data_IF_800689779306
#
_entry.id   IF_800689779306
#
_cell.length_a   1.000
_cell.length_b   1.000
_cell.length_c   1.000
_cell.angle_alpha   90.00
_cell.angle_beta   90.00
_cell.angle_gamma   90.00
#
_symmetry.space_group_name_H-M   'P 1'
#
loop_
_entity.id
_entity.type
_entity.pdbx_description
1 polymer ?
#
# COMPACT_ATOMS: atom_id res chain seq x y z
N UNK A 1 -20.19 14.17 1.11
CA UNK A 1 -18.73 14.96 2.20
C UNK A 1 -18.45 16.25 1.19
N UNK A 2 -18.38 17.30 2.32
CA UNK A 2 -18.04 18.59 1.77
C UNK A 2 -16.48 18.96 1.84
N UNK A 3 -15.54 17.95 0.94
CA UNK A 3 -14.39 17.66 0.29
C UNK A 3 -14.03 17.95 -0.97
N UNK A 4 -14.84 18.24 -1.95
CA UNK A 4 -14.55 18.24 -3.33
C UNK A 4 -13.56 19.13 -3.59
N UNK A 5 -12.65 18.48 -4.09
CA UNK A 5 -11.54 19.68 -4.76
C UNK A 5 -10.14 19.74 -4.04
N UNK A 6 -10.17 18.75 -2.53
CA UNK A 6 -8.99 19.02 -1.52
C UNK A 6 -7.90 17.77 -2.42
N UNK A 7 -6.63 17.97 -1.46
CA UNK A 7 -6.15 17.17 -2.36
C UNK A 7 -6.07 16.19 -1.29
N UNK A 8 -5.36 14.64 -2.03
CA UNK A 8 -5.65 13.29 -1.54
C UNK A 8 -4.86 13.33 0.01
N UNK A 9 -4.14 13.73 0.14
CA UNK A 9 -3.89 13.85 1.49
C UNK A 9 -5.17 14.37 2.59
N UNK A 10 -5.72 16.09 2.17
CA UNK A 10 -6.71 16.24 2.76
C UNK A 10 -7.91 15.74 2.88
N UNK A 11 -8.05 15.13 1.99
CA UNK A 11 -9.10 14.20 1.72
C UNK A 11 -9.64 12.61 3.15
N UNK A 12 -7.82 12.45 2.83
CA UNK A 12 -7.67 10.83 4.04
C UNK A 12 -7.61 11.38 5.28
N UNK A 13 -7.00 12.80 5.65
CA UNK A 13 -7.21 13.14 6.79
C UNK A 13 -8.73 13.58 6.92
N UNK A 14 -9.16 14.27 6.53
CA UNK A 14 -11.01 13.96 7.36
C UNK A 14 -11.68 12.85 6.75
N UNK A 15 -11.49 11.94 6.29
CA UNK A 15 -11.75 10.45 6.45
C UNK A 15 -11.53 10.00 7.95
N UNK A 16 -10.04 9.94 8.42
CA UNK A 16 -9.51 9.69 9.60
C UNK A 16 -10.56 10.26 11.04
N UNK A 17 -10.61 11.87 10.34
CA UNK A 17 -11.19 12.25 11.78
C UNK A 17 -13.05 12.22 11.49
N UNK A 18 -13.40 12.20 10.49
CA UNK A 18 -14.82 11.65 10.40
C UNK A 18 -15.41 10.32 11.03
N UNK A 19 -14.49 9.25 10.62
CA UNK A 19 -15.14 7.98 10.65
C UNK A 19 -14.12 7.59 12.16
N UNK A 20 -13.57 8.04 12.82
CA UNK A 20 -12.44 7.56 13.82
C UNK A 20 -11.83 6.48 13.51
N UNK A 21 -11.13 6.67 12.30
CA UNK A 21 -10.31 5.61 11.73
C UNK A 21 -9.15 5.47 12.47
N UNK A 22 -8.35 4.06 12.49
CA UNK A 22 -7.27 4.08 12.96
C UNK A 22 -5.75 4.55 11.93
N UNK A 23 -6.50 3.65 10.57
CA UNK A 23 -5.90 4.15 9.27
C UNK A 23 -6.70 4.75 8.01
N UNK A 24 -5.39 5.51 7.15
CA UNK A 24 -6.05 5.57 5.99
C UNK A 24 -5.58 5.19 4.99
N UNK A 25 -5.73 4.76 3.83
CA UNK A 25 -4.51 3.97 2.48
C UNK A 25 -5.35 4.51 1.55
N UNK A 26 -4.73 5.43 1.11
CA UNK A 26 -4.61 5.83 -0.55
C UNK A 26 -3.92 5.79 -1.57
N UNK A 27 -4.80 4.91 -2.78
CA UNK A 27 -3.87 4.39 -3.59
C UNK A 27 -3.82 5.18 -4.87
N UNK A 28 -2.68 5.36 -5.51
CA UNK A 28 -2.76 6.29 -6.51
C UNK A 28 -2.30 5.69 -7.81
N UNK A 29 -2.91 4.12 -7.82
CA UNK A 29 -2.54 2.92 -8.68
C UNK A 29 -1.24 3.26 -9.25
N UNK A 30 -0.26 3.32 -10.43
CA UNK A 30 0.46 2.66 -10.84
C UNK A 30 2.28 4.61 -9.96
N UNK A 31 1.74 5.04 -9.42
CA UNK A 31 2.28 6.78 -9.10
C UNK A 31 2.89 6.47 -7.67
N UNK A 32 1.78 5.65 -6.76
CA UNK A 32 2.10 6.09 -5.52
C UNK A 32 1.28 5.21 -4.78
N UNK A 33 0.97 5.31 -3.32
CA UNK A 33 0.50 4.70 -2.23
C UNK A 33 0.87 5.79 -1.08
N UNK A 34 -0.21 6.23 -0.03
CA UNK A 34 -0.01 7.21 1.30
C UNK A 34 -0.60 6.22 2.20
N UNK A 35 -0.43 6.02 3.29
CA UNK A 35 -1.08 5.28 4.58
C UNK A 35 -0.25 6.40 5.41
N UNK A 36 -1.80 6.97 6.27
CA UNK A 36 -2.00 7.79 7.35
C UNK A 36 -2.22 6.94 8.43
N UNK A 37 -1.81 7.33 9.60
CA UNK A 37 -2.26 6.79 11.01
C UNK A 37 -3.42 7.94 11.71
N UNK A 38 -3.93 7.63 12.75
CA UNK A 38 -4.47 8.32 13.74
C UNK A 38 -3.75 9.13 14.24
N UNK A 39 -2.62 8.84 14.58
CA UNK A 39 -1.50 8.90 15.32
C UNK A 39 -0.51 9.90 14.88
N UNK A 40 -1.17 10.57 13.39
CA UNK A 40 -0.47 11.61 12.64
C UNK A 40 1.24 11.16 11.93
N UNK A 41 1.56 9.73 12.09
CA UNK A 41 2.10 9.30 11.36
C UNK A 41 1.67 8.73 10.06
N UNK A 42 2.55 9.17 8.72
CA UNK A 42 2.36 8.97 7.32
C UNK A 42 3.51 8.74 6.59
N UNK A 43 3.18 7.47 5.58
CA UNK A 43 4.34 7.01 5.00
C UNK A 43 3.59 6.77 3.33
N UNK A 44 4.58 7.73 2.99
CA UNK A 44 4.09 7.79 1.00
C UNK A 44 5.43 6.90 0.06
N UNK A 45 4.71 5.87 -0.32
CA UNK A 45 6.22 5.08 -1.66
C UNK A 45 5.30 5.18 -2.64
N UNK A 46 6.67 5.84 -3.58
CA UNK A 46 5.87 5.17 -5.09
C UNK A 46 5.98 3.66 -5.74
N UNK A 47 5.16 3.40 -6.64
CA UNK A 47 4.68 2.23 -7.05
C UNK A 47 6.23 1.76 -8.06
N UNK A 48 6.69 0.74 -7.11
CA UNK A 48 7.39 -0.03 -8.19
C UNK A 48 7.38 -0.53 -9.11
N UNK A 49 8.14 -0.29 -10.26
CA UNK A 49 8.21 -0.57 -11.64
C UNK A 49 8.87 -1.83 -11.72
N UNK A 50 7.70 -2.97 -12.37
CA UNK A 50 8.06 -4.11 -12.90
C UNK A 50 7.43 -4.68 -14.09
N UNK A 51 8.00 -5.91 -14.43
CA UNK A 51 6.97 -6.24 -15.59
C UNK A 51 5.38 -7.17 -15.27
N UNK A 52 4.41 -6.43 -15.57
CA UNK A 52 3.12 -6.92 -15.27
C UNK A 52 2.89 -7.81 -15.76
N UNK A 53 2.37 -8.93 -15.68
CA UNK A 53 1.57 -10.28 -15.92
C UNK A 53 0.12 -9.91 -16.07
N UNK A 54 -0.18 -10.13 -14.97
CA UNK A 54 -1.67 -9.80 -14.42
C UNK A 54 -1.74 -8.74 -12.65
N UNK A 55 -2.93 -7.77 -13.32
CA UNK A 55 -3.36 -7.18 -11.82
C UNK A 55 -3.59 -7.73 -10.85
N UNK A 56 -4.58 -8.63 -11.28
CA UNK A 56 -5.53 -9.44 -10.43
C UNK A 56 -5.39 -9.70 -8.96
N UNK A 57 -5.70 -9.38 -7.86
CA UNK A 57 -5.24 -9.89 -6.88
C UNK A 57 -4.13 -8.83 -5.99
N UNK A 58 -3.72 -7.89 -6.77
CA UNK A 58 -2.77 -6.55 -6.61
C UNK A 58 -3.08 -6.26 -5.20
N UNK A 59 -4.21 -5.55 -5.10
CA UNK A 59 -4.80 -4.60 -3.91
C UNK A 59 -5.25 -5.08 -2.70
N UNK A 60 -5.79 -6.62 -3.09
CA UNK A 60 -6.20 -7.29 -1.94
C UNK A 60 -4.55 -7.60 -1.30
N UNK A 61 -4.03 -8.41 -2.20
CA UNK A 61 -2.33 -8.93 -1.36
C UNK A 61 -2.19 -7.54 -0.15
N UNK A 62 -1.95 -6.10 -1.13
CA UNK A 62 -1.32 -5.17 -0.61
C UNK A 62 -2.08 -5.17 0.71
N UNK A 63 -3.42 -4.95 1.06
CA UNK A 63 -4.63 -4.72 2.07
C UNK A 63 -4.83 -6.00 2.87
N UNK A 64 -4.32 -6.77 2.34
CA UNK A 64 -4.19 -8.57 3.26
C UNK A 64 -2.38 -8.37 4.33
N UNK A 65 -1.19 -8.17 3.60
CA UNK A 65 -0.01 -7.68 3.92
C UNK A 65 -0.12 -6.57 5.11
N UNK A 66 -0.87 -5.69 4.29
CA UNK A 66 -0.64 -4.70 5.63
C UNK A 66 -1.15 -4.88 6.97
N UNK A 67 -2.39 -5.09 6.75
CA UNK A 67 -3.63 -5.84 7.98
C UNK A 67 -2.45 -6.88 8.56
N UNK A 68 -1.61 -7.83 8.16
CA UNK A 68 -0.90 -8.88 8.76
C UNK A 68 0.07 -8.41 9.32
N UNK A 69 0.78 -7.07 8.83
CA UNK A 69 2.00 -6.48 9.58
C UNK A 69 1.98 -5.85 10.57
N UNK A 70 0.63 -4.74 10.67
CA UNK A 70 0.38 -4.12 11.50
C UNK A 70 -0.03 -4.69 12.71
N UNK A 71 -0.69 -5.94 12.53
CA UNK A 71 -1.20 -6.96 13.47
C UNK A 71 0.24 -7.50 14.49
N UNK A 72 1.05 -7.67 13.55
CA UNK A 72 2.30 -8.13 14.00
C UNK A 72 3.25 -7.20 14.87
N UNK A 73 2.56 -6.07 14.84
CA UNK A 73 3.41 -4.78 15.46
C UNK A 73 4.29 -4.26 14.56
N UNK A 74 4.41 -4.74 13.10
CA UNK A 74 5.23 -3.46 12.15
C UNK A 74 5.43 -2.06 12.35
N UNK A 75 6.28 -1.22 12.26
CA UNK A 75 5.95 0.14 12.23
C UNK A 75 5.28 0.48 11.24
N UNK A 76 4.68 1.71 10.73
CA UNK A 76 3.71 1.73 9.73
C UNK A 76 4.79 1.61 8.51
N UNK A 77 6.03 2.71 8.34
CA UNK A 77 6.77 2.20 7.12
C UNK A 77 7.15 0.69 6.75
N UNK A 78 7.69 -0.31 7.80
CA UNK A 78 7.94 -1.86 7.68
C UNK A 78 6.10 -2.07 6.97
N UNK A 79 5.23 -2.19 7.27
CA UNK A 79 4.23 -2.98 6.94
C UNK A 79 3.44 -2.31 5.20
N UNK A 80 3.67 -0.73 4.89
CA UNK A 80 3.49 0.09 4.25
C UNK A 80 4.15 -0.59 3.13
N UNK A 81 6.05 -1.01 3.43
CA UNK A 81 6.62 -1.51 2.30
C UNK A 81 6.70 -2.75 1.48
N UNK A 82 6.62 -3.64 3.00
CA UNK A 82 6.29 -4.99 2.75
C UNK A 82 4.60 -4.68 1.82
N UNK A 83 3.86 -3.91 2.16
CA UNK A 83 2.15 -4.47 1.41
C UNK A 83 2.49 -4.17 -0.10
N UNK A 84 3.44 -3.34 -0.23
CA UNK A 84 3.88 -2.72 -2.12
C UNK A 84 4.53 -3.57 -2.52
N UNK A 85 5.51 -4.14 -1.49
CA UNK A 85 6.42 -5.61 -2.61
C UNK A 85 5.66 -6.44 -2.88
N UNK A 86 4.74 -7.00 -1.94
CA UNK A 86 3.77 -8.05 -1.99
C UNK A 86 2.77 -7.90 -3.33
N UNK A 87 2.30 -6.66 -3.11
CA UNK A 87 1.38 -6.16 -4.19
C UNK A 87 2.11 -6.18 -5.86
N UNK A 88 3.36 -5.75 -6.10
CA UNK A 88 4.27 -5.58 -7.12
C UNK A 88 4.97 -7.13 -7.64
N UNK A 89 4.81 -7.95 -6.63
CA UNK A 89 4.78 -9.30 -6.95
C UNK A 89 4.14 -9.83 -7.38
N UNK A 90 2.49 -9.51 -7.04
CA UNK A 90 1.64 -10.65 -7.27
C UNK A 90 1.05 -10.13 -8.85
N UNK A 91 1.64 -8.75 -8.87
CA UNK A 91 1.52 -8.00 -9.99
C UNK A 91 2.57 -8.55 -11.71
N UNK A 92 3.46 -9.72 -11.08
CA UNK A 92 4.29 -10.43 -11.70
C UNK A 92 3.80 -11.62 -12.04
N UNK A 93 2.84 -12.07 -11.46
CA UNK A 93 2.50 -13.66 -11.62
C UNK A 93 0.85 -13.92 -12.14
N UNK A 94 0.47 -14.44 -12.86
CA UNK A 94 -0.53 -14.84 -13.32
C UNK A 94 -1.91 -15.16 -12.09
N UNK A 95 -3.17 -14.32 -12.56
CA UNK A 95 -4.15 -15.05 -11.50
C UNK A 95 -4.19 -13.93 -9.97
N UNK A 96 -4.85 -14.11 -9.15
CA UNK A 96 -5.06 -13.23 -8.00
C UNK A 96 -4.42 -14.23 -6.78
N UNK A 97 -3.94 -15.37 -7.12
CA UNK A 97 -3.19 -15.91 -5.45
C UNK A 97 -2.22 -16.92 -6.18
N UNK A 98 -1.03 -16.11 -6.39
CA UNK A 98 -0.01 -17.39 -6.42
C UNK A 98 0.99 -17.64 -4.85
N UNK A 99 1.72 -18.79 -5.44
CA UNK A 99 2.75 -19.00 -4.50
C UNK A 99 3.66 -18.26 -3.95
N UNK A 100 3.90 -17.82 -2.86
CA UNK A 100 4.68 -16.47 -2.47
C UNK A 100 5.68 -17.42 -2.42
N UNK A 101 6.76 -16.31 -2.35
CA UNK A 101 8.56 -17.10 -2.55
C UNK A 101 9.07 -16.79 -0.63
N UNK A 102 9.62 -17.60 0.20
CA UNK A 102 10.10 -17.85 1.30
C UNK A 102 10.74 -16.05 1.71
N UNK A 103 11.19 -15.32 0.51
CA UNK A 103 12.12 -14.12 1.06
C UNK A 103 11.64 -12.95 -0.45
N UNK A 104 10.60 -12.07 0.28
CA UNK A 104 9.63 -11.57 -0.84
C UNK A 104 10.98 -10.19 -1.53
N UNK A 105 10.94 -10.10 -2.53
CA UNK A 105 12.25 -9.13 -3.61
C UNK A 105 11.60 -7.53 -2.83
N UNK A 106 12.79 -6.85 -2.94
CA UNK A 106 12.80 -5.48 -2.89
C UNK A 106 12.36 -4.74 -3.74
N UNK A 107 11.40 -4.77 -4.42
CA UNK A 107 10.94 -3.86 -5.62
C UNK A 107 10.96 -2.70 -5.60
N UNK A 108 10.99 -1.88 -4.35
CA UNK A 108 11.22 -0.32 -4.27
C UNK A 108 13.08 -0.25 -4.08
N UNK A 109 13.91 -0.90 -3.89
CA UNK A 109 15.20 -1.13 -4.07
C UNK A 109 15.80 -0.62 -5.83
N UNK A 110 15.08 -1.98 -6.77
CA UNK A 110 14.95 -1.83 -8.37
C UNK A 110 14.86 -0.69 -8.58
N UNK A 111 14.00 -0.26 -8.31
CA UNK A 111 13.21 0.97 -8.83
C UNK A 111 14.30 2.60 -8.71
N UNK A 112 15.38 2.19 -8.35
CA UNK A 112 16.32 3.26 -7.55
C UNK A 112 17.39 3.25 -8.60
N UNK A 113 17.20 2.50 -10.00
CA UNK A 113 18.49 2.34 -11.12
C UNK A 113 18.05 2.67 -12.26
#
# INVERSE_FOLDING_TARGET
FNIRGTSGEDASRWFLDEFDLDYVILTAGSAYSTIMSRKGEVSTLDTPHVEVVDTVGAGDSFSGTFTARTLLGDSLADAHRKAVNTAAFVCTQAGAWPEYPAEMPDYLVAAGK
#
